data_IF_658162709804
#
_entry.id   IF_658162709804
#
_cell.length_a   1.000
_cell.length_b   1.000
_cell.length_c   1.000
_cell.angle_alpha   90.00
_cell.angle_beta   90.00
_cell.angle_gamma   90.00
#
_symmetry.space_group_name_H-M   'P 1'
#
loop_
_entity.id
_entity.type
_entity.pdbx_description
1 polymer ?
#
# COMPACT_ATOMS: atom_id res chain seq x y z
N UNK A 1 16.25 3.07 4.06
CA UNK A 1 15.82 2.02 3.43
C UNK A 1 15.01 2.23 2.41
N UNK A 2 13.83 2.70 2.52
CA UNK A 2 12.52 2.51 1.74
C UNK A 2 13.62 3.28 0.31
N UNK A 3 13.34 4.68 0.57
CA UNK A 3 13.95 5.09 -1.01
C UNK A 3 14.83 4.41 -1.82
N UNK A 4 15.89 4.15 -1.22
CA UNK A 4 17.26 3.50 -1.55
C UNK A 4 17.09 1.89 -2.48
N UNK A 5 15.68 0.90 -2.05
CA UNK A 5 15.45 -0.04 -2.58
C UNK A 5 14.53 0.27 -3.45
N UNK A 6 13.59 0.86 -3.42
CA UNK A 6 12.59 1.45 -4.34
C UNK A 6 13.53 2.24 -5.91
N UNK A 7 14.83 2.84 -5.77
CA UNK A 7 15.60 3.35 -6.87
C UNK A 7 16.14 2.13 -7.37
N UNK A 8 17.03 1.55 -6.41
CA UNK A 8 17.14 -0.22 -6.54
C UNK A 8 16.64 -0.70 -7.94
N UNK A 9 15.59 -1.70 -7.23
CA UNK A 9 15.12 -2.51 -8.24
C UNK A 9 14.05 -1.70 -9.46
N UNK A 10 13.77 0.15 -9.36
CA UNK A 10 13.02 0.25 -10.38
C UNK A 10 13.54 1.38 -11.57
N UNK A 11 15.13 1.67 -11.07
CA UNK A 11 15.61 2.94 -11.78
C UNK A 11 16.59 2.56 -12.82
N UNK A 12 16.42 3.57 -14.08
CA UNK A 12 17.78 2.98 -14.78
C UNK A 12 18.40 3.83 -14.82
N UNK A 13 19.85 3.73 -14.89
CA UNK A 13 20.82 4.96 -15.34
C UNK A 13 20.63 5.46 -16.74
N UNK A 14 20.58 7.19 -16.49
CA UNK A 14 20.23 7.85 -17.69
C UNK A 14 21.38 7.88 -18.83
N UNK A 15 22.61 8.40 -17.26
CA UNK A 15 23.88 8.81 -17.30
C UNK A 15 24.75 8.30 -16.18
N UNK A 16 26.16 7.72 -16.54
CA UNK A 16 26.97 7.78 -14.92
C UNK A 16 26.66 6.34 -14.90
N UNK A 17 27.53 5.86 -13.57
CA UNK A 17 27.54 4.95 -12.84
C UNK A 17 25.85 4.28 -12.30
N UNK A 18 25.69 3.02 -12.20
CA UNK A 18 24.82 2.21 -12.00
C UNK A 18 24.20 2.93 -10.81
N UNK A 19 22.75 3.33 -10.42
CA UNK A 19 22.56 3.71 -8.74
C UNK A 19 22.56 2.43 -7.88
N UNK A 20 22.59 1.02 -8.60
CA UNK A 20 23.09 0.01 -7.85
C UNK A 20 24.56 -0.20 -6.88
N UNK A 21 25.61 0.62 -7.97
CA UNK A 21 26.77 0.68 -7.35
C UNK A 21 27.23 1.59 -6.19
N UNK A 22 25.89 2.72 -6.09
CA UNK A 22 26.14 3.85 -5.62
C UNK A 22 25.56 3.50 -4.20
N UNK A 23 24.82 2.04 -3.82
CA UNK A 23 24.01 2.77 -2.89
C UNK A 23 24.98 1.29 -1.62
N UNK A 24 24.47 1.60 0.09
CA UNK A 24 25.49 0.88 0.58
C UNK A 24 24.64 -0.37 0.78
N UNK A 25 25.45 -1.54 1.10
CA UNK A 25 25.04 -3.16 1.80
C UNK A 25 23.81 -2.97 2.44
N UNK A 26 23.16 -3.94 1.89
CA UNK A 26 21.76 -3.80 2.03
C UNK A 26 20.57 -3.19 1.78
N UNK A 27 20.97 -1.94 0.56
CA UNK A 27 20.41 -1.52 0.32
C UNK A 27 19.38 -2.30 -1.04
N UNK A 28 19.41 -3.73 -1.32
CA UNK A 28 18.45 -4.22 -1.87
C UNK A 28 16.89 -4.90 -1.21
N UNK A 29 17.25 -5.01 -0.01
CA UNK A 29 16.00 -5.41 1.08
C UNK A 29 15.13 -4.26 0.87
N UNK A 30 13.85 -5.17 0.21
CA UNK A 30 12.77 -4.46 0.81
C UNK A 30 12.42 -3.75 1.95
N UNK A 31 11.57 -2.60 2.21
CA UNK A 31 11.67 -1.80 3.02
C UNK A 31 10.31 -2.95 4.14
N UNK A 32 10.74 -2.96 5.22
CA UNK A 32 9.39 -3.87 5.90
C UNK A 32 8.70 -2.39 6.25
N UNK A 33 7.08 -2.61 5.61
CA UNK A 33 6.30 -1.48 5.91
C UNK A 33 5.98 -1.19 7.88
N UNK A 34 6.67 0.01 7.89
CA UNK A 34 6.05 0.54 9.17
C UNK A 34 4.98 0.95 9.22
N UNK A 35 4.02 -0.23 9.77
CA UNK A 35 2.81 -0.42 10.24
C UNK A 35 1.88 1.30 10.81
N UNK A 36 2.77 2.15 11.58
CA UNK A 36 2.59 3.26 12.29
C UNK A 36 2.83 4.31 11.19
N UNK A 37 4.00 4.43 9.98
CA UNK A 37 3.60 5.14 9.54
C UNK A 37 2.86 5.30 8.32
N UNK A 38 2.44 3.83 7.92
CA UNK A 38 0.85 3.41 6.52
C UNK A 38 0.02 4.26 7.57
N UNK A 39 0.09 3.86 8.77
CA UNK A 39 -2.14 3.95 8.97
C UNK A 39 -1.77 5.97 9.01
N UNK A 40 -0.70 6.37 9.61
CA UNK A 40 -0.80 7.93 9.56
C UNK A 40 -0.56 8.63 8.34
N UNK A 41 -0.27 8.05 7.38
CA UNK A 41 -0.38 8.20 6.04
C UNK A 41 -2.10 8.39 5.41
N UNK A 42 -2.61 7.33 5.99
CA UNK A 42 -3.70 6.94 5.04
C UNK A 42 -4.48 7.72 5.86
N UNK A 43 -4.63 7.98 7.25
CA UNK A 43 -5.40 8.77 7.66
C UNK A 43 -5.40 10.10 7.92
N UNK A 44 -4.14 10.66 7.10
CA UNK A 44 -3.66 11.80 6.52
C UNK A 44 -4.96 12.03 5.17
N UNK A 45 -4.69 10.90 3.95
CA UNK A 45 -5.27 10.94 3.06
C UNK A 45 -6.91 10.59 3.29
N UNK A 46 -7.59 9.95 4.22
CA UNK A 46 -8.83 9.92 4.76
C UNK A 46 -9.19 11.87 4.89
N UNK A 47 -8.84 12.44 6.19
CA UNK A 47 -9.07 13.37 6.38
C UNK A 47 -9.44 14.12 4.91
N UNK A 48 -7.88 14.55 4.41
CA UNK A 48 -8.35 15.17 3.13
C UNK A 48 -9.55 14.98 2.32
N UNK A 49 -10.02 13.35 2.22
CA UNK A 49 -11.25 13.53 1.21
C UNK A 49 -12.22 13.43 2.23
N UNK A 50 -12.67 13.73 2.89
CA UNK A 50 -13.43 13.83 4.13
C UNK A 50 -13.49 15.42 4.25
N UNK A 51 -12.62 16.26 4.22
CA UNK A 51 -12.40 17.83 4.29
C UNK A 51 -12.06 18.11 2.80
N UNK A 52 -12.80 18.32 1.55
CA UNK A 52 -12.15 18.55 0.16
C UNK A 52 -11.74 19.77 0.58
N UNK A 53 -10.68 20.67 -0.20
CA UNK A 53 -10.64 22.18 -0.38
C UNK A 53 -11.68 22.19 -1.14
N UNK A 54 -12.40 23.34 -1.40
CA UNK A 54 -14.08 23.31 -2.00
C UNK A 54 -13.53 24.31 -3.44
N UNK A 55 -12.58 24.53 -3.55
CA UNK A 55 -11.90 24.59 -4.99
C UNK A 55 -10.85 23.52 -5.80
N UNK A 56 -10.99 22.39 -5.36
CA UNK A 56 -10.76 21.22 -5.88
C UNK A 56 -11.26 19.64 -4.78
N UNK A 57 -12.65 19.52 -5.51
CA UNK A 57 -13.20 18.35 -5.50
C UNK A 57 -12.40 16.83 -6.04
N UNK A 58 -11.48 17.33 -7.13
CA UNK A 58 -10.40 16.47 -7.92
C UNK A 58 -9.96 15.76 -6.82
N UNK A 59 -9.28 16.57 -5.29
CA UNK A 59 -8.42 16.03 -4.70
C UNK A 59 -9.25 14.98 -3.75
N UNK A 60 -10.27 15.06 -3.26
CA UNK A 60 -10.88 14.10 -2.74
C UNK A 60 -10.83 12.30 -3.38
N UNK A 61 -11.44 12.55 -4.81
CA UNK A 61 -10.85 11.53 -4.98
C UNK A 61 -9.86 10.68 -5.49
N UNK A 62 -8.75 11.87 -5.69
CA UNK A 62 -7.19 11.36 -6.19
C UNK A 62 -6.83 10.77 -4.52
N UNK A 63 -7.25 11.55 -3.62
CA UNK A 63 -6.75 11.00 -1.85
C UNK A 63 -7.65 9.67 -1.76
N UNK A 64 -8.57 9.86 -1.48
CA UNK A 64 -9.15 7.90 -1.42
C UNK A 64 -8.77 6.97 -2.41
N UNK A 65 -8.52 7.01 -3.58
CA UNK A 65 -7.71 6.25 -4.81
C UNK A 65 -6.41 6.25 -3.90
N UNK A 66 -5.39 6.83 -3.81
CA UNK A 66 -4.09 7.26 -3.14
C UNK A 66 -4.50 5.75 -1.96
N UNK A 67 -5.10 6.28 -1.37
CA UNK A 67 -5.29 5.53 0.25
C UNK A 67 -5.48 3.65 -0.02
N UNK A 68 -6.81 3.65 -1.20
CA UNK A 68 -6.80 2.56 -1.70
C UNK A 68 -5.44 1.80 -2.79
N UNK A 69 -5.14 1.83 -3.31
CA UNK A 69 -3.79 2.00 -3.80
C UNK A 69 -2.45 1.29 -2.86
N UNK A 70 -2.81 2.43 -2.15
CA UNK A 70 -1.61 2.17 -0.67
C UNK A 70 -1.84 0.97 0.12
N UNK A 71 -3.33 0.66 0.83
CA UNK A 71 -3.20 -0.39 1.09
C UNK A 71 -3.15 -1.38 0.41
N UNK A 72 -3.51 -1.60 -0.55
CA UNK A 72 -3.75 -2.83 -1.81
C UNK A 72 -1.77 -3.58 -1.57
N UNK A 73 -0.84 -2.47 -1.57
CA UNK A 73 -0.02 -2.80 -1.53
C UNK A 73 0.81 -3.26 -0.10
N UNK A 74 0.69 -2.43 0.80
CA UNK A 74 0.84 -2.91 2.15
C UNK A 74 0.13 -4.01 2.41
N UNK A 75 -0.51 -4.78 1.90
CA UNK A 75 -0.93 -6.10 2.39
C UNK A 75 -0.48 -7.21 1.86
N UNK A 76 0.05 -6.54 0.84
CA UNK A 76 0.87 -7.76 0.19
C UNK A 76 2.76 -7.57 0.17
N UNK A 77 3.23 -6.39 1.22
CA UNK A 77 4.29 -6.10 1.68
C UNK A 77 4.37 -6.72 3.00
N UNK A 78 3.48 -6.69 3.69
CA UNK A 78 2.80 -7.52 5.22
C UNK A 78 3.06 -8.84 4.92
N UNK A 79 1.96 -9.66 4.07
CA UNK A 79 2.25 -11.49 3.75
C UNK A 79 4.03 -11.37 2.83
N UNK A 80 3.92 -10.73 2.18
CA UNK A 80 5.54 -11.15 1.66
C UNK A 80 6.45 -10.09 1.61
N UNK A 81 7.42 -9.97 2.75
CA UNK A 81 7.74 -8.78 2.87
C UNK A 81 9.03 -8.76 1.88
N UNK A 82 9.68 -9.82 1.08
CA UNK A 82 10.89 -9.86 0.16
C UNK A 82 10.43 -9.22 -0.91
N UNK A 83 8.70 -9.03 -1.08
CA UNK A 83 8.14 -8.82 -2.32
C UNK A 83 7.80 -7.34 -2.86
N UNK A 84 8.66 -6.33 -3.63
CA UNK A 84 7.67 -5.25 -3.90
C UNK A 84 7.10 -5.22 -6.18
N UNK A 85 5.91 -4.95 -6.43
CA UNK A 85 5.66 -4.32 -7.33
C UNK A 85 4.51 -3.54 -7.31
N UNK A 86 4.47 -2.72 -8.56
CA UNK A 86 3.60 -1.60 -8.71
C UNK A 86 2.35 -2.20 -9.33
N UNK A 87 2.41 -3.11 -9.48
CA UNK A 87 1.06 -3.59 -10.33
C UNK A 87 -0.38 -4.26 -9.18
N UNK A 88 -1.14 -3.25 -9.63
CA UNK A 88 -2.02 -3.75 -8.20
C UNK A 88 -3.12 -4.36 -7.84
N UNK A 89 -3.06 -5.52 -9.76
CA UNK A 89 -3.66 -6.39 -9.64
C UNK A 89 -3.07 -7.90 -8.88
N UNK A 90 -1.48 -7.68 -9.13
CA UNK A 90 -0.88 -8.46 -8.17
C UNK A 90 -0.87 -8.27 -6.86
N UNK A 91 -0.58 -7.34 -6.67
CA UNK A 91 -0.75 -6.85 -5.00
C UNK A 91 -2.06 -7.61 -4.53
N UNK A 92 -3.38 -7.01 -4.88
CA UNK A 92 -4.79 -7.78 -4.86
C UNK A 92 -4.93 -9.41 -4.42
N UNK A 93 -4.31 -9.65 -5.17
CA UNK A 93 -3.75 -11.74 -5.48
C UNK A 93 -3.30 -12.10 -4.60
N UNK A 94 -2.10 -11.34 -4.94
CA UNK A 94 -1.06 -12.00 -3.52
C UNK A 94 -1.38 -11.99 -2.39
N UNK A 95 -1.97 -10.81 -1.82
CA UNK A 95 -2.13 -10.28 -0.90
C UNK A 95 -3.66 -11.14 -0.48
N UNK A 96 -4.43 -11.81 -1.42
CA UNK A 96 -5.98 -12.73 -0.91
C UNK A 96 -5.11 -13.85 -0.71
N UNK A 97 -4.60 -14.54 -1.27
CA UNK A 97 -3.66 -16.06 -1.37
C UNK A 97 -3.97 -16.48 -0.03
N UNK A 98 -4.83 -17.56 0.31
CA UNK A 98 -5.32 -17.99 1.87
C UNK A 98 -5.87 -16.75 2.94
N UNK A 99 -6.56 -15.43 2.13
CA UNK A 99 -7.34 -14.67 2.64
C UNK A 99 -8.50 -15.46 2.94
N UNK A 100 -9.59 -14.79 3.72
CA UNK A 100 -11.04 -15.21 3.93
C UNK A 100 -11.65 -14.60 2.80
N UNK A 101 -12.80 -15.16 2.11
CA UNK A 101 -13.39 -14.40 1.52
C UNK A 101 -14.23 -12.94 1.84
N UNK A 102 -14.11 -12.49 2.74
CA UNK A 102 -14.67 -11.34 2.90
C UNK A 102 -13.44 -10.50 2.17
N UNK A 103 -12.14 -10.88 2.93
CA UNK A 103 -10.94 -10.09 2.49
C UNK A 103 -10.56 -10.25 1.12
N UNK A 104 -10.77 -10.88 0.65
CA UNK A 104 -10.88 -11.30 -1.05
C UNK A 104 -11.77 -10.76 -1.93
N UNK A 105 -13.06 -10.11 -1.23
CA UNK A 105 -13.96 -9.45 -1.71
C UNK A 105 -13.83 -7.83 -1.58
N UNK A 106 -12.93 -7.58 -0.42
CA UNK A 106 -12.78 -6.04 -0.05
C UNK A 106 -11.56 -5.70 -1.16
N UNK A 107 -10.79 -6.67 -1.13
CA UNK A 107 -9.00 -6.36 -2.05
C UNK A 107 -9.89 -6.24 -3.59
N UNK A 108 -10.39 -6.83 -3.59
CA UNK A 108 -11.35 -7.16 -5.08
C UNK A 108 -11.95 -5.51 -5.74
N UNK A 109 -12.53 -5.29 -4.36
CA UNK A 109 -13.32 -4.19 -4.49
C UNK A 109 -12.54 -2.80 -4.48
N UNK A 110 -11.43 -2.80 -3.88
CA UNK A 110 -10.68 -1.55 -3.52
C UNK A 110 -9.48 -1.75 -4.88
N UNK A 111 -9.12 -2.97 -5.55
CA UNK A 111 -8.79 -3.23 -6.56
C UNK A 111 -9.29 -2.16 -7.49
N UNK A 112 -10.67 -2.46 -8.15
CA UNK A 112 -11.76 -2.16 -8.98
C UNK A 112 -11.64 -0.24 -8.81
N UNK A 113 -12.03 0.05 -7.64
CA UNK A 113 -12.07 1.39 -7.50
C UNK A 113 -10.91 2.68 -7.48
N UNK A 114 -9.99 1.57 -7.15
CA UNK A 114 -8.32 1.78 -7.47
C UNK A 114 -8.42 2.69 -8.52
N UNK A 115 -8.63 1.72 -10.09
CA UNK A 115 -8.28 1.61 -11.09
C UNK A 115 -9.66 2.25 -12.13
N UNK A 116 -11.00 2.43 -11.34
CA UNK A 116 -12.20 2.88 -12.48
C UNK A 116 -11.92 4.56 -12.50
N UNK A 117 -11.87 4.90 -13.89
CA UNK A 117 -12.06 6.39 -14.07
C UNK A 117 -13.54 6.98 -13.10
N UNK A 118 -15.12 6.25 -12.90
CA UNK A 118 -15.55 7.48 -12.17
C UNK A 118 -15.54 7.69 -11.37
N UNK A 119 -15.95 8.29 -10.59
CA UNK A 119 -16.28 9.09 -9.38
C UNK A 119 -16.54 8.36 -8.17
N UNK A 120 -15.73 8.15 -6.63
CA UNK A 120 -15.86 7.51 -6.02
C UNK A 120 -16.94 8.08 -4.95
N UNK A 121 -17.72 6.73 -4.50
CA UNK A 121 -18.49 7.18 -2.87
C UNK A 121 -17.73 7.43 -1.79
N UNK A 122 -17.31 9.26 -1.34
CA UNK A 122 -17.20 9.15 -0.02
C UNK A 122 -16.87 7.97 0.94
N UNK A 123 -18.18 8.34 1.66
CA UNK A 123 -18.49 7.09 2.67
C UNK A 123 -18.24 5.74 2.64
N UNK A 124 -18.59 5.23 1.91
CA UNK A 124 -18.23 3.58 1.47
C UNK A 124 -16.89 3.70 1.06
N UNK A 125 -16.35 4.52 0.40
CA UNK A 125 -14.52 4.14 0.36
C UNK A 125 -13.60 4.41 1.27
N UNK A 126 -14.00 5.50 2.32
CA UNK A 126 -13.43 5.74 3.71
C UNK A 126 -13.62 4.24 4.58
N UNK A 127 -14.84 3.66 4.85
CA UNK A 127 -15.20 2.55 5.05
C UNK A 127 -14.36 1.25 4.83
N UNK A 128 -14.27 1.21 3.51
CA UNK A 128 -13.44 0.24 2.99
C UNK A 128 -12.25 0.35 3.65
N UNK A 129 -11.19 1.53 2.95
CA UNK A 129 -9.84 2.28 3.74
C UNK A 129 -10.05 2.01 4.76
N UNK A 130 -10.65 2.10 5.92
CA UNK A 130 -10.47 1.38 7.26
C UNK A 130 -10.46 0.01 7.65
N UNK A 131 -11.67 -0.78 6.61
CA UNK A 131 -11.52 -2.04 6.90
C UNK A 131 -10.15 -2.74 6.25
N UNK A 132 -9.80 -2.41 5.26
CA UNK A 132 -8.62 -2.97 5.01
C UNK A 132 -7.55 -2.83 5.88
N UNK A 133 -7.46 -1.38 6.31
CA UNK A 133 -6.14 -0.97 7.10
C UNK A 133 -5.87 -1.70 8.39
N UNK A 134 -7.45 -1.81 9.09
CA UNK A 134 -7.12 -2.58 10.47
C UNK A 134 -6.38 -4.24 10.21
N UNK A 135 -6.63 -5.23 9.32
CA UNK A 135 -6.54 -6.17 8.62
C UNK A 135 -5.07 -5.69 8.50
N UNK A 136 -4.53 -4.79 7.93
CA UNK A 136 -3.16 -5.09 7.46
C UNK A 136 -2.65 -4.95 8.83
N UNK A 137 -3.00 -3.77 10.01
CA UNK A 137 -2.76 -3.89 11.43
C UNK A 137 -2.38 -5.27 11.82
N UNK A 138 -3.55 -6.11 11.73
CA UNK A 138 -3.65 -7.26 12.41
C UNK A 138 -2.86 -8.44 11.81
N UNK A 139 -2.71 -8.60 10.30
CA UNK A 139 -1.72 -8.89 10.07
C UNK A 139 -0.38 -8.60 10.15
N UNK A 140 0.36 -7.78 10.17
CA UNK A 140 1.37 -7.63 10.96
C UNK A 140 2.15 -8.42 12.43
N UNK A 141 0.96 -7.69 12.85
CA UNK A 141 0.69 -8.12 14.00
C UNK A 141 0.85 -9.52 14.46
N UNK A 142 0.05 -10.63 13.55
CA UNK A 142 0.70 -12.00 13.81
C UNK A 142 1.47 -12.43 12.74
N UNK A 143 2.28 -11.76 11.96
CA UNK A 143 3.51 -12.07 11.06
C UNK A 143 5.11 -11.35 12.66
N UNK A 144 4.21 -10.86 13.34
CA UNK A 144 5.44 -10.59 14.70
C UNK A 144 5.43 -11.54 15.54
N UNK A 145 4.31 -12.11 16.01
CA UNK A 145 3.92 -13.16 16.93
C UNK A 145 4.98 -14.20 16.52
N UNK A 146 4.89 -14.64 15.65
CA UNK A 146 5.31 -15.89 15.15
C UNK A 146 7.06 -15.98 15.58
N UNK A 147 7.66 -14.72 15.06
CA UNK A 147 9.09 -14.49 15.49
C UNK A 147 9.51 -14.98 17.03
N UNK A 148 8.39 -14.91 17.71
CA UNK A 148 8.49 -14.83 19.34
C UNK A 148 9.01 -16.20 19.90
N UNK A 149 8.69 -17.49 18.89
CA UNK A 149 8.33 -18.96 19.43
C UNK A 149 9.77 -19.66 18.09
N UNK A 150 10.93 -19.32 17.76
CA UNK A 150 11.64 -19.77 17.19
C UNK A 150 12.98 -19.65 18.58
#
# INVERSE_FOLDING_TARGET
GEMGFRLKVGSRSVWGEQFEETLPEGSGVPPKVIISELTAAVERALRYAMYPDPNSPIDSNRALRWALKRCLRSAMEVRFPQTYTRDLLACAWGAGRGAEDRRRRELTQALLLATSPSPLEVAPTISLVRSLLSWIVDLDRAANTDDCHE
#
